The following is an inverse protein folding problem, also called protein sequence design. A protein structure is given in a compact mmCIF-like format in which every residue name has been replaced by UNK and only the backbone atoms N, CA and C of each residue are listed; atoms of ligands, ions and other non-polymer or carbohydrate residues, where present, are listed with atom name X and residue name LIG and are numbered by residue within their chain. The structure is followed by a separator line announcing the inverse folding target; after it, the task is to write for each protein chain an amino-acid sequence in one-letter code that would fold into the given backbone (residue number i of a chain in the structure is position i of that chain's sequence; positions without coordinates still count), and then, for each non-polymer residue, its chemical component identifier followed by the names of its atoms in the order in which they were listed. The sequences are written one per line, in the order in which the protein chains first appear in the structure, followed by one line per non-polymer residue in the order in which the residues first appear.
data_IF_361536404470
#
_entry.id   IF_361536404470
#
_cell.length_a   1.000
_cell.length_b   1.000
_cell.length_c   1.000
_cell.angle_alpha   90.00
_cell.angle_beta   90.00
_cell.angle_gamma   90.00
#
_symmetry.space_group_name_H-M   'P 1'
#
loop_
_entity.id
_entity.type
_entity.pdbx_description
1 polymer ?
#
# COMPACT_ATOMS: atom_id res chain seq x y z
N UNK A 1 -16.35 5.15 24.03
CA UNK A 1 -14.34 5.57 23.39
C UNK A 1 -13.68 4.70 23.09
N UNK A 2 -13.17 5.71 21.69
CA UNK A 2 -12.85 5.32 20.80
C UNK A 2 -11.41 4.86 20.50
N UNK A 3 -10.74 3.69 20.37
CA UNK A 3 -9.70 3.36 20.52
C UNK A 3 -8.93 3.82 19.61
N UNK A 4 -7.67 4.65 19.74
CA UNK A 4 -6.40 4.77 18.79
C UNK A 4 -5.60 4.11 18.66
N UNK A 5 -5.62 3.02 17.83
CA UNK A 5 -4.55 2.73 17.28
C UNK A 5 -2.83 3.59 17.00
N UNK A 6 -2.08 3.62 18.04
CA UNK A 6 -0.53 4.00 18.06
C UNK A 6 -0.14 3.15 17.52
N UNK A 7 0.60 3.47 16.25
CA UNK A 7 1.90 2.68 15.54
C UNK A 7 3.13 2.92 16.58
N UNK A 8 3.21 2.39 17.19
CA UNK A 8 4.71 2.11 17.97
C UNK A 8 5.95 1.70 16.93
N UNK A 9 7.04 2.21 16.83
CA UNK A 9 7.88 1.69 15.99
C UNK A 9 9.31 0.61 17.12
N UNK A 10 8.96 -0.90 16.63
CA UNK A 10 9.74 -1.45 17.35
C UNK A 10 11.13 -1.14 17.47
N UNK A 11 12.11 -0.57 18.51
CA UNK A 11 13.19 -0.32 18.75
C UNK A 11 13.99 -1.38 18.74
N UNK A 12 15.16 -1.66 17.34
CA UNK A 12 16.28 -2.86 17.26
C UNK A 12 17.45 -2.47 18.15
N UNK A 13 18.00 -3.56 18.37
CA UNK A 13 19.47 -3.16 19.25
C UNK A 13 20.68 -3.94 18.03
N UNK A 14 21.08 -2.55 18.15
CA UNK A 14 22.83 -2.71 17.56
C UNK A 14 22.72 -3.12 16.32
N UNK A 15 23.40 -2.42 15.22
CA UNK A 15 23.61 -2.49 13.89
C UNK A 15 22.87 -2.09 12.63
N UNK A 16 23.60 -0.72 12.31
CA UNK A 16 22.64 0.15 11.37
C UNK A 16 21.38 0.02 10.98
N UNK A 17 20.56 0.36 11.50
CA UNK A 17 19.46 -0.38 11.38
C UNK A 17 18.76 0.89 9.99
N UNK A 18 18.49 0.16 8.68
CA UNK A 18 17.43 0.54 7.70
C UNK A 18 16.31 0.30 8.25
N UNK A 19 16.70 2.35 8.34
CA UNK A 19 14.89 2.77 8.42
C UNK A 19 13.48 2.43 7.63
N UNK A 20 12.86 1.15 7.76
CA UNK A 20 11.86 1.13 6.70
C UNK A 20 11.06 2.50 6.57
N UNK A 21 10.88 3.16 5.44
CA UNK A 21 9.70 4.24 5.35
C UNK A 21 8.36 3.50 5.38
N UNK A 22 7.67 4.29 6.69
CA UNK A 22 6.13 3.28 6.30
C UNK A 22 5.44 3.41 5.03
N UNK A 23 4.22 2.70 5.39
CA UNK A 23 3.48 2.89 3.94
C UNK A 23 2.74 4.11 3.63
N UNK A 24 1.93 4.31 2.58
CA UNK A 24 1.45 5.56 2.12
C UNK A 24 -0.29 5.23 3.34
N UNK A 25 -1.10 5.92 3.01
CA UNK A 25 -2.29 5.47 3.79
C UNK A 25 -3.14 5.73 2.08
N UNK A 26 -3.88 5.08 1.96
CA UNK A 26 -4.72 5.74 1.09
C UNK A 26 -5.92 5.52 1.50
N UNK A 27 -6.55 7.22 1.69
CA UNK A 27 -7.79 7.33 1.99
C UNK A 27 -8.73 6.96 1.73
N UNK A 28 -10.10 6.68 2.61
CA UNK A 28 -11.44 6.22 1.98
C UNK A 28 -11.44 4.68 1.78
N UNK A 29 -10.56 3.91 1.36
CA UNK A 29 -10.67 2.42 1.76
C UNK A 29 -11.74 1.92 2.70
N UNK A 30 -12.05 0.89 2.02
CA UNK A 30 -13.39 -0.10 3.06
C UNK A 30 -12.20 -0.72 3.71
N UNK A 31 -13.07 -1.24 4.89
CA UNK A 31 -12.45 -2.43 5.50
C UNK A 31 -12.27 -3.37 5.05
N UNK A 32 -12.27 -3.78 3.90
CA UNK A 32 -11.94 -4.67 2.73
C UNK A 32 -11.07 -4.50 1.84
N UNK A 33 -10.36 -3.24 2.39
CA UNK A 33 -9.11 -2.57 1.31
C UNK A 33 -9.76 -2.08 0.10
N UNK A 34 -10.78 -1.90 0.01
CA UNK A 34 -11.39 -1.19 -1.94
C UNK A 34 -11.43 0.01 -2.31
N UNK A 35 -11.24 0.16 -3.18
CA UNK A 35 -11.51 1.78 -2.98
C UNK A 35 -12.66 1.85 -3.90
N UNK A 36 -13.89 2.38 -3.19
CA UNK A 36 -15.21 2.70 -3.50
C UNK A 36 -15.18 3.87 -4.67
N UNK A 37 -15.41 2.57 -5.73
CA UNK A 37 -15.20 4.11 -7.10
C UNK A 37 -16.91 5.12 -7.24
N UNK A 38 -17.89 4.48 -6.93
CA UNK A 38 -18.98 5.02 -6.79
C UNK A 38 -18.98 6.34 -5.79
N UNK A 39 -18.46 6.14 -4.40
CA UNK A 39 -17.63 7.09 -3.92
C UNK A 39 -16.49 8.25 -3.93
N UNK A 40 -15.71 7.55 -4.97
CA UNK A 40 -14.87 8.30 -5.49
C UNK A 40 -15.32 9.52 -6.66
N UNK A 41 -16.21 8.78 -7.32
CA UNK A 41 -16.91 9.82 -8.42
C UNK A 41 -15.75 10.39 -9.48
N UNK A 42 -15.66 11.67 -9.60
CA UNK A 42 -14.80 12.59 -10.57
C UNK A 42 -13.20 12.21 -9.78
N UNK A 43 -13.38 12.07 -8.22
CA UNK A 43 -12.14 12.98 -7.89
C UNK A 43 -10.82 12.21 -7.94
N UNK A 44 -9.71 12.60 -7.95
CA UNK A 44 -8.40 12.01 -7.65
C UNK A 44 -8.34 10.95 -6.44
N UNK A 45 -7.67 9.39 -6.67
CA UNK A 45 -7.83 8.82 -5.18
C UNK A 45 -6.44 9.63 -4.42
N UNK A 46 -6.59 10.06 -3.45
CA UNK A 46 -5.95 10.63 -2.56
C UNK A 46 -4.66 9.35 -1.04
N UNK A 47 -3.71 9.33 -1.32
CA UNK A 47 -2.96 9.09 -0.33
C UNK A 47 -2.15 9.57 0.62
N UNK A 48 -1.55 9.53 2.05
CA UNK A 48 -1.09 10.36 2.67
C UNK A 48 0.00 9.77 3.10
N UNK A 49 1.64 10.07 3.47
CA UNK A 49 2.92 9.69 4.15
C UNK A 49 2.38 10.23 5.08
N UNK A 50 2.74 9.97 6.62
CA UNK A 50 3.09 10.59 7.81
C UNK A 50 4.20 9.18 8.51
N UNK A 51 5.22 10.01 9.59
CA UNK A 51 5.92 9.70 10.28
C UNK A 51 7.02 8.73 9.42
N UNK A 52 7.17 9.03 7.92
CA UNK A 52 8.42 9.02 7.10
C UNK A 52 9.63 9.87 7.33
N UNK A 53 9.67 10.95 8.14
CA UNK A 53 11.27 11.42 8.67
C UNK A 53 11.23 12.50 7.32
N UNK A 54 10.76 12.99 6.70
CA UNK A 54 10.45 13.03 5.36
C UNK A 54 10.69 15.13 6.03
N UNK A 55 11.89 15.97 4.93
CA UNK A 55 11.67 16.95 5.15
C UNK A 55 11.25 18.35 4.03
N UNK A 56 10.85 19.62 4.53
CA UNK A 56 10.50 20.42 3.56
C UNK A 56 11.36 20.26 2.21
N UNK A 57 11.03 20.38 0.82
CA UNK A 57 11.59 20.57 -0.64
C UNK A 57 12.38 18.82 -0.57
N UNK A 58 11.52 17.80 -0.51
CA UNK A 58 12.31 16.42 -0.47
C UNK A 58 11.27 16.13 -2.13
N UNK A 59 11.85 15.17 -2.52
CA UNK A 59 11.04 14.97 -3.26
C UNK A 59 10.25 13.92 -3.51
N UNK A 60 9.36 13.18 -3.18
CA UNK A 60 9.04 11.98 -2.71
C UNK A 60 8.10 11.04 -4.57
N UNK A 61 8.65 10.37 -4.94
CA UNK A 61 8.29 9.32 -6.54
C UNK A 61 7.11 8.05 -5.79
N UNK A 62 6.05 8.36 -6.30
CA UNK A 62 4.86 7.63 -5.72
C UNK A 62 5.22 6.39 -7.01
N UNK A 63 4.85 4.94 -6.46
CA UNK A 63 5.09 4.24 -7.78
C UNK A 63 2.96 3.42 -7.41
N UNK A 64 2.55 3.48 -8.34
CA UNK A 64 1.15 2.93 -8.29
C UNK A 64 0.99 1.52 -9.09
N UNK A 65 1.83 0.40 -8.82
CA UNK A 65 1.58 -0.69 -9.32
C UNK A 65 0.52 -1.86 -9.46
N UNK A 66 0.19 -2.26 -10.25
CA UNK A 66 -1.32 -3.44 -10.30
C UNK A 66 -1.47 -4.39 -11.61
N UNK A 67 -2.33 -4.65 -11.69
CA UNK A 67 -2.99 -6.05 -12.82
C UNK A 67 -4.53 -5.12 -12.64
N UNK A 68 -5.28 -5.07 -13.72
CA UNK A 68 -6.65 -4.80 -14.00
C UNK A 68 -7.28 -6.30 -14.18
N UNK A 69 -8.46 -6.18 -13.93
CA UNK A 69 -9.60 -7.62 -14.12
C UNK A 69 -9.13 -9.11 -15.30
N UNK A 70 -8.30 -8.52 -16.54
CA UNK A 70 -8.10 -9.34 -17.36
C UNK A 70 -6.49 -9.40 -17.03
N UNK A 71 -5.80 -9.43 -16.06
CA UNK A 71 -4.43 -9.56 -15.75
C UNK A 71 -3.68 -8.81 -16.23
N UNK A 72 -3.70 -7.77 -17.36
CA UNK A 72 -3.03 -7.09 -17.57
C UNK A 72 -2.27 -5.87 -16.78
N UNK A 73 -1.18 -5.97 -16.67
CA UNK A 73 -0.15 -4.74 -15.21
C UNK A 73 -0.58 -3.23 -16.14
N UNK A 74 -0.90 -2.44 -15.12
CA UNK A 74 -0.86 -1.19 -15.32
C UNK A 74 0.63 -0.46 -14.35
N UNK A 75 0.77 0.05 -14.78
CA UNK A 75 2.35 0.87 -13.85
C UNK A 75 2.30 2.07 -13.83
N UNK A 76 2.26 2.77 -13.39
CA UNK A 76 2.71 4.41 -13.10
C UNK A 76 3.02 5.06 -11.61
N UNK A 77 4.86 4.77 -12.66
CA UNK A 77 5.84 4.56 -11.62
C UNK A 77 6.35 6.29 -11.70
N UNK A 78 6.66 6.62 -10.61
CA UNK A 78 7.45 7.83 -10.29
C UNK A 78 6.80 9.08 -10.52
N UNK A 79 6.06 9.27 -10.23
CA UNK A 79 4.86 10.42 -9.89
C UNK A 79 5.55 11.23 -9.26
N UNK A 80 5.80 13.08 -9.04
CA UNK A 80 6.89 13.50 -8.07
C UNK A 80 6.00 13.88 -7.73
N UNK A 81 5.64 14.55 -5.82
CA UNK A 81 5.40 14.96 -4.70
C UNK A 81 6.39 16.01 -4.10
N UNK A 82 6.25 17.01 -4.72
CA UNK A 82 7.00 17.85 -3.83
C UNK A 82 6.38 18.16 -2.49
N UNK A 83 7.65 17.99 -1.43
CA UNK A 83 7.22 17.90 0.23
C UNK A 83 7.28 19.30 0.36
N UNK A 84 5.60 19.47 0.81
CA UNK A 84 5.15 21.52 1.34
C UNK A 84 5.32 21.00 3.06
N UNK A 85 4.32 19.61 3.34
CA UNK A 85 4.33 19.36 5.03
C UNK A 85 5.03 18.70 4.89
N UNK A 86 6.18 18.15 6.26
CA UNK A 86 6.58 16.89 5.86
C UNK A 86 5.69 15.71 7.04
N UNK A 87 4.76 16.59 7.61
CA UNK A 87 4.10 15.66 8.49
C UNK A 87 2.82 15.17 8.14
N UNK A 88 2.23 15.23 6.81
CA UNK A 88 1.31 15.16 5.61
C UNK A 88 1.24 15.41 4.24
N UNK A 89 2.10 14.61 3.66
CA UNK A 89 2.34 14.47 2.35
C UNK A 89 1.02 13.52 1.91
N UNK A 90 0.58 14.61 1.16
CA UNK A 90 -0.74 13.78 0.44
C UNK A 90 -0.03 13.53 -1.13
N UNK A 91 -0.34 12.48 -1.88
CA UNK A 91 -0.02 11.93 -2.95
C UNK A 91 -1.71 12.25 -3.56
N UNK A 92 -1.50 12.09 -4.98
CA UNK A 92 -2.70 12.27 -5.86
C UNK A 92 -2.45 10.91 -6.90
N UNK A 93 -3.14 10.55 -7.07
CA UNK A 93 -3.67 9.74 -8.58
C UNK A 93 -4.93 9.86 -8.80
N UNK A 94 -4.32 10.18 -10.09
CA UNK A 94 -5.44 10.75 -10.95
C UNK A 94 -6.72 9.52 -11.43
N UNK A 95 -8.07 10.11 -11.01
CA UNK A 95 -9.54 9.12 -11.60
C UNK A 95 -9.39 8.30 -12.45
N UNK A 96 -8.30 9.04 -13.79
CA UNK A 96 -8.85 8.26 -15.13
C UNK A 96 -8.16 7.02 -15.07
N UNK A 97 -6.90 7.05 -14.18
CA UNK A 97 -5.88 5.92 -14.19
C UNK A 97 -6.72 4.48 -13.13
N UNK A 98 -7.17 5.04 -11.83
CA UNK A 98 -7.74 4.60 -10.98
C UNK A 98 -9.23 3.62 -11.32
N UNK A 99 -10.13 4.41 -12.17
CA UNK A 99 -11.08 3.70 -12.74
C UNK A 99 -10.68 3.09 -13.98
N UNK A 100 -9.87 2.88 -15.06
CA UNK A 100 -9.24 2.19 -15.58
C UNK A 100 -8.90 0.59 -15.54
N UNK A 101 -8.60 0.78 -13.88
CA UNK A 101 -8.36 -0.59 -13.27
C UNK A 101 -9.27 -1.03 -12.69
N UNK A 102 -10.75 -0.88 -12.61
CA UNK A 102 -11.73 -1.36 -11.18
C UNK A 102 -12.05 -2.83 -11.65
N UNK A 103 -12.17 -3.63 -10.99
CA UNK A 103 -11.94 -4.49 -10.70
C UNK A 103 -10.74 -5.94 -10.14
N UNK A 104 -9.50 -5.00 -10.61
CA UNK A 104 -8.37 -4.94 -10.81
C UNK A 104 -7.88 -4.89 -9.35
N UNK A 105 -6.41 -4.83 -8.50
CA UNK A 105 -6.23 -4.78 -7.31
C UNK A 105 -4.38 -3.87 -7.71
N UNK A 106 -4.36 -2.80 -6.93
CA UNK A 106 -2.50 -2.04 -6.99
C UNK A 106 -1.90 -2.28 -5.79
N UNK A 107 -0.97 -1.82 -5.87
CA UNK A 107 0.04 -1.86 -4.68
C UNK A 107 0.60 0.09 -4.90
N UNK A 108 0.07 0.88 -3.50
CA UNK A 108 1.20 2.27 -3.43
C UNK A 108 2.38 2.23 -3.07
N UNK A 109 3.09 2.25 -3.09
CA UNK A 109 4.58 2.97 -2.57
C UNK A 109 5.43 3.78 -3.13
N UNK A 110 6.48 4.67 -2.37
CA UNK A 110 7.29 5.52 -2.47
C UNK A 110 8.81 5.50 -2.11
N UNK A 111 9.47 6.11 -3.04
CA UNK A 111 10.60 6.67 -2.78
C UNK A 111 10.98 8.23 -2.64
N UNK A 112 12.20 8.22 -2.01
CA UNK A 112 12.62 9.69 -1.45
C UNK A 112 13.34 10.35 -2.06
N UNK A 113 13.37 11.43 -2.59
CA UNK A 113 15.02 12.46 -3.87
C UNK A 113 16.02 11.26 -4.27
N UNK A 114 15.82 10.06 -4.23
CA UNK A 114 16.44 8.99 -5.38
C UNK A 114 14.99 8.03 -5.58
N UNK A 115 15.25 7.60 -7.24
CA UNK A 115 14.31 6.64 -7.58
C UNK A 115 15.00 5.30 -7.25
N UNK A 116 16.17 4.93 -6.37
CA UNK A 116 17.07 3.94 -6.32
C UNK A 116 17.45 3.52 -5.40
N UNK A 117 16.74 4.58 -4.39
CA UNK A 117 16.27 4.35 -2.47
C UNK A 117 15.59 3.48 -2.44
N UNK A 118 15.69 3.05 -1.54
CA UNK A 118 15.44 1.70 -0.60
C UNK A 118 13.69 2.62 -0.48
N UNK A 119 13.04 1.63 -1.12
CA UNK A 119 11.32 1.72 -1.53
C UNK A 119 10.69 1.85 -0.31
N UNK A 120 9.34 2.03 0.07
CA UNK A 120 8.63 2.03 1.36
C UNK A 120 7.81 1.05 1.54
N UNK A 121 7.43 0.70 2.82
CA UNK A 121 6.51 -0.49 2.46
C UNK A 121 4.73 -0.61 1.57
N UNK A 122 4.03 -1.08 0.99
CA UNK A 122 3.53 -0.86 0.13
C UNK A 122 1.79 -0.98 0.98
N UNK A 123 0.80 -0.30 0.55
CA UNK A 123 -0.17 -0.20 0.67
C UNK A 123 -1.11 -1.37 -0.83
N UNK A 124 -1.43 -1.91 -0.26
CA UNK A 124 -2.72 -3.21 -1.25
C UNK A 124 -3.62 -2.24 -1.37
N UNK A 125 -4.44 -2.67 -2.03
CA UNK A 125 -6.05 -2.26 -2.55
C UNK A 125 -6.43 -2.76 -3.86
N UNK A 126 -7.83 -3.49 -3.46
CA UNK A 126 -8.41 -3.94 -4.68
C UNK A 126 -9.12 -2.27 -4.97
N UNK A 127 -9.34 -2.51 -6.62
CA UNK A 127 -9.75 -1.17 -7.40
C UNK A 127 -11.77 -1.67 -7.53
N UNK A 128 -12.54 -0.22 -7.13
CA UNK A 128 -13.36 -1.36 -7.08
C UNK A 128 -14.28 -1.80 -6.35
N UNK A 129 -15.10 -1.83 -5.77
CA UNK A 129 -16.19 -2.63 -4.39
C UNK A 129 -16.24 -4.10 -5.27
N UNK A 130 -16.19 -5.25 -4.79
CA UNK A 130 -16.11 -6.56 -4.97
C UNK A 130 -17.71 -6.92 -4.40
N UNK A 131 -18.41 -8.04 -5.31
CA UNK A 131 -19.62 -8.68 -4.92
C UNK A 131 -19.07 -9.06 -3.75
N UNK A 132 -19.89 -10.40 -3.14
CA UNK A 132 -19.76 -11.34 -2.13
C UNK A 132 -18.94 -12.25 -2.84
N UNK A 133 -17.92 -12.67 -2.03
CA UNK A 133 -17.85 -14.42 -2.47
C UNK A 133 -16.43 -14.42 -3.52
N UNK A 134 -15.52 -13.43 -3.04
CA UNK A 134 -14.20 -13.48 -4.03
C UNK A 134 -13.38 -13.53 -2.61
N UNK A 135 -12.56 -14.30 -3.01
CA UNK A 135 -11.27 -14.18 -1.77
C UNK A 135 -10.25 -13.89 -1.94
N UNK A 136 -9.99 -13.23 -0.19
CA UNK A 136 -8.42 -11.73 -0.32
C UNK A 136 -7.48 -12.50 -1.30
N UNK A 137 -6.67 -11.43 -1.95
CA UNK A 137 -5.73 -11.97 -2.34
C UNK A 137 -4.67 -11.85 -0.99
N UNK A 138 -4.17 -13.51 -1.43
CA UNK A 138 -2.91 -13.27 -0.14
C UNK A 138 -1.90 -12.89 -0.45
N UNK A 139 -1.38 -11.58 0.50
CA UNK A 139 0.15 -10.86 0.42
C UNK A 139 1.16 -11.83 1.27
N UNK A 140 2.09 -11.32 0.94
CA UNK A 140 3.17 -12.04 1.31
C UNK A 140 4.13 -10.15 1.71
N UNK A 141 3.85 -10.50 3.11
CA UNK A 141 4.20 -9.30 3.56
C UNK A 141 5.90 -8.43 3.46
N UNK A 142 7.30 -9.31 3.26
CA UNK A 142 8.10 -9.91 2.86
C UNK A 142 8.23 -9.35 1.19
N UNK A 143 7.37 -9.30 0.49
CA UNK A 143 7.34 -9.00 -0.88
C UNK A 143 8.08 -7.79 -1.28
N UNK A 144 9.07 -7.26 -1.71
CA UNK A 144 9.40 -6.11 -2.61
C UNK A 144 10.01 -6.08 -3.83
N UNK A 145 9.63 -5.27 -4.55
CA UNK A 145 9.54 -5.15 -6.73
C UNK A 145 9.24 -6.59 -6.72
N UNK A 146 7.89 -6.61 -6.19
CA UNK A 146 7.49 -8.17 -6.91
C UNK A 146 8.22 -9.38 -7.06
N UNK A 147 9.25 -9.09 -6.14
CA UNK A 147 9.91 -10.12 -5.79
C UNK A 147 10.16 -10.81 -4.04
N UNK A 148 10.58 -12.00 -4.22
CA UNK A 148 10.69 -12.75 -2.61
C UNK A 148 12.33 -12.85 -2.41
N UNK A 149 13.15 -11.95 -2.24
CA UNK A 149 14.60 -11.76 -1.34
C UNK A 149 14.81 -13.31 -0.92
N UNK A 150 15.09 -14.42 -0.95
CA UNK A 150 15.28 -15.80 -0.02
C UNK A 150 16.73 -15.37 1.29
N UNK A 151 17.51 -14.72 0.71
CA UNK A 151 18.33 -14.13 1.49
C UNK A 151 18.04 -12.95 2.59
N UNK A 152 17.03 -11.51 2.49
CA UNK A 152 16.36 -11.08 3.03
C UNK A 152 15.28 -11.66 4.22
N UNK A 153 14.71 -13.17 3.84
CA UNK A 153 13.54 -13.81 4.72
C UNK A 153 14.59 -14.39 5.25
N UNK A 154 14.58 -13.67 7.25
CA UNK A 154 15.37 -14.04 7.91
C UNK A 154 14.97 -15.80 8.50
N UNK A 155 13.63 -15.53 8.41
CA UNK A 155 13.41 -17.76 8.38
C UNK A 155 12.09 -17.86 8.16
N UNK A 156 11.26 -16.84 8.31
CA UNK A 156 10.14 -17.02 7.90
C UNK A 156 9.05 -15.77 6.94
N UNK A 157 7.87 -16.17 6.01
CA UNK A 157 7.59 -14.92 5.29
C UNK A 157 6.29 -15.16 6.03
N UNK A 158 5.30 -13.87 5.97
CA UNK A 158 4.32 -13.67 6.52
C UNK A 158 3.19 -13.49 5.83
N UNK A 159 2.46 -14.11 5.55
CA UNK A 159 1.47 -14.17 4.91
C UNK A 159 -0.21 -14.24 5.45
N UNK A 160 -0.44 -12.63 4.79
CA UNK A 160 -1.87 -12.57 5.43
C UNK A 160 -3.34 -12.45 4.19
N UNK A 161 -3.70 -12.32 5.10
CA UNK A 161 -5.39 -12.11 4.18
C UNK A 161 -6.05 -11.54 4.86
N UNK A 162 -6.99 -10.65 4.50
CA UNK A 162 -8.22 -10.05 5.30
C UNK A 162 -8.90 -11.05 5.91
N UNK A 163 -9.09 -11.14 7.40
CA UNK A 163 -9.88 -11.49 7.86
C UNK A 163 -11.24 -11.71 7.06
N UNK A 164 -11.97 -12.99 7.17
CA UNK A 164 -13.62 -12.79 6.32
C UNK A 164 -14.30 -12.91 7.47
N UNK A 165 -15.15 -12.04 7.42
CA UNK A 165 -16.22 -12.30 8.38
C UNK A 165 -17.73 -13.82 8.37
N UNK A 166 -17.28 -14.17 7.21
CA UNK A 166 -17.74 -15.93 7.24
C UNK A 166 -16.72 -17.04 7.70
N UNK A 167 -14.86 -16.97 8.04
CA UNK A 167 -14.16 -17.74 8.84
C UNK A 167 -14.46 -18.14 10.07
N UNK A 168 -14.61 -19.53 10.15
CA UNK A 168 -15.20 -19.80 11.69
C UNK A 168 -13.73 -20.90 12.20
N UNK A 169 -13.97 -20.62 13.36
CA UNK A 169 -13.21 -21.73 13.86
C UNK A 169 -13.51 -23.25 13.08
N UNK A 170 -12.15 -23.81 12.53
CA UNK A 170 -12.29 -25.06 11.97
C UNK A 170 -11.72 -24.97 10.68
N UNK A 171 -11.54 -23.56 9.80
CA UNK A 171 -11.48 -23.68 8.23
C UNK A 171 -9.74 -23.71 7.90
N UNK A 172 -9.77 -24.90 7.02
CA UNK A 172 -8.31 -24.74 6.34
C UNK A 172 -8.03 -23.90 5.30
N UNK A 173 -6.85 -23.27 5.05
CA UNK A 173 -6.26 -22.40 4.31
C UNK A 173 -4.93 -23.64 4.04
N UNK A 174 -5.25 -23.57 2.08
CA UNK A 174 -4.20 -24.43 1.65
C UNK A 174 -3.89 -23.64 0.73
#
# INVERSE_FOLDING_TARGET
MISKAENRAIDSVGGGATFIKPKPVIEGLTQSLEVDLDRLGSDSLSAVIRGAGLSHGDLVYSNWLGVDPEGVPFDLVREVTLVQDPDNVVLQIDNRTVTNASGGYAFLSYQVNDVTAPESMRQFCYVGVRGPGRLPVVQVLQSHGLKINKDELQQHAHVVTAAYQAIQDGDQVH
#
